data_IF_532450844963
#
_entry.id   IF_532450844963
#
_cell.length_a   1.000
_cell.length_b   1.000
_cell.length_c   1.000
_cell.angle_alpha   90.00
_cell.angle_beta   90.00
_cell.angle_gamma   90.00
#
_symmetry.space_group_name_H-M   'P 1'
#
loop_
_entity.id
_entity.type
_entity.pdbx_description
1 polymer ?
#
# COMPACT_ATOMS: atom_id res chain seq x y z
N UNK A 1 -54.67 16.11 74.27
CA UNK A 1 -54.68 14.24 74.33
C UNK A 1 -53.53 13.64 73.58
N UNK A 2 -52.48 13.19 74.82
CA UNK A 2 -51.90 12.01 74.14
C UNK A 2 -52.27 10.75 73.89
N UNK A 3 -51.36 10.25 72.58
CA UNK A 3 -50.87 8.55 72.99
C UNK A 3 -49.86 8.10 71.98
N UNK A 4 -48.90 7.78 72.25
CA UNK A 4 -47.46 7.07 71.92
C UNK A 4 -46.92 5.92 71.48
N UNK A 5 -46.66 5.56 70.60
CA UNK A 5 -45.71 4.33 70.18
C UNK A 5 -46.47 4.00 68.70
N UNK A 6 -45.91 3.59 67.65
CA UNK A 6 -44.37 2.51 67.78
C UNK A 6 -43.34 3.01 66.73
N UNK A 7 -42.53 3.26 66.39
CA UNK A 7 -41.33 2.02 66.60
C UNK A 7 -40.99 1.56 64.45
N UNK A 8 -39.85 2.34 63.90
CA UNK A 8 -39.19 2.10 63.06
C UNK A 8 -37.82 2.12 62.75
N UNK A 9 -36.80 1.37 63.31
CA UNK A 9 -35.08 2.00 63.16
C UNK A 9 -34.78 1.90 61.90
N UNK A 10 -35.04 2.27 60.90
CA UNK A 10 -33.68 1.86 59.36
C UNK A 10 -32.42 2.41 60.12
N UNK A 11 -31.28 0.95 60.22
CA UNK A 11 -29.93 1.45 59.67
C UNK A 11 -29.44 1.52 58.87
N UNK A 12 -29.18 2.52 58.22
CA UNK A 12 -28.31 2.74 56.84
C UNK A 12 -26.62 2.44 57.27
N UNK A 13 -26.10 1.80 56.78
CA UNK A 13 -24.92 1.48 56.82
C UNK A 13 -24.24 2.42 55.44
N UNK A 14 -23.19 2.93 56.01
CA UNK A 14 -22.88 3.84 54.67
C UNK A 14 -21.45 3.60 54.53
N UNK A 15 -21.52 2.74 53.04
CA UNK A 15 -20.20 2.00 52.41
C UNK A 15 -19.57 3.32 52.12
N UNK A 16 -18.63 4.05 52.38
CA UNK A 16 -17.65 4.61 51.88
C UNK A 16 -16.71 3.56 50.55
N UNK A 17 -17.17 3.35 49.60
CA UNK A 17 -16.38 2.93 48.64
C UNK A 17 -15.28 4.48 48.03
N UNK A 18 -13.66 4.18 48.55
CA UNK A 18 -12.92 4.90 47.88
C UNK A 18 -12.81 4.40 46.25
N UNK A 19 -13.65 5.43 45.95
CA UNK A 19 -12.99 4.97 44.41
C UNK A 19 -10.94 5.77 44.08
N UNK A 20 -10.23 4.81 44.61
CA UNK A 20 -9.39 4.56 43.65
C UNK A 20 -9.20 4.53 42.01
N UNK A 21 -9.30 6.06 41.68
CA UNK A 21 -9.17 6.07 40.33
C UNK A 21 -7.46 5.75 39.85
N UNK A 22 -7.59 4.11 39.35
CA UNK A 22 -6.15 3.78 38.54
C UNK A 22 -6.21 4.95 37.11
N UNK A 23 -5.67 5.90 37.21
CA UNK A 23 -5.19 6.47 35.77
C UNK A 23 -4.32 4.99 35.18
N UNK A 24 -4.84 4.49 34.07
CA UNK A 24 -4.66 3.32 33.56
C UNK A 24 -3.97 4.62 32.27
N UNK A 25 -2.41 4.77 32.47
CA UNK A 25 -1.82 5.47 31.30
C UNK A 25 -2.48 5.02 30.16
N UNK A 26 -3.21 5.66 29.23
CA UNK A 26 -3.19 5.58 28.15
C UNK A 26 -1.68 5.88 27.57
N UNK A 27 -1.65 4.71 26.72
CA UNK A 27 -0.26 4.49 26.10
C UNK A 27 -0.45 5.46 25.25
N UNK A 28 0.30 7.04 25.59
CA UNK A 28 -0.49 8.04 23.97
C UNK A 28 0.63 7.55 22.98
N UNK A 29 -0.09 7.84 21.55
CA UNK A 29 0.33 7.04 20.36
C UNK A 29 1.90 7.97 20.46
N UNK A 30 3.04 6.98 19.54
CA UNK A 30 4.28 7.44 19.29
C UNK A 30 4.20 8.45 18.27
N UNK A 31 4.84 9.78 18.76
CA UNK A 31 4.85 11.06 17.77
C UNK A 31 5.64 11.04 16.47
N UNK A 32 4.26 10.98 15.61
CA UNK A 32 5.00 11.55 14.20
C UNK A 32 6.04 12.63 13.73
N UNK A 33 6.97 12.13 13.61
CA UNK A 33 7.85 13.56 12.67
C UNK A 33 7.70 13.38 11.52
N UNK A 34 7.16 14.33 11.13
CA UNK A 34 7.32 14.58 9.50
C UNK A 34 7.89 15.18 8.63
N UNK A 35 9.34 14.76 8.27
CA UNK A 35 9.71 15.48 6.94
C UNK A 35 9.33 15.46 5.46
N UNK A 36 8.90 16.22 4.83
CA UNK A 36 8.32 16.80 3.66
C UNK A 36 9.75 16.22 2.48
N UNK A 37 8.93 15.25 1.43
CA UNK A 37 9.77 15.45 0.57
C UNK A 37 8.98 15.75 -0.68
N UNK A 38 9.70 16.95 -1.56
CA UNK A 38 9.00 17.56 -2.19
C UNK A 38 10.64 18.17 -3.39
N UNK A 39 9.54 18.39 -4.96
CA UNK A 39 10.69 18.52 -6.11
C UNK A 39 11.57 20.05 -5.59
N UNK A 40 10.88 20.96 -4.97
CA UNK A 40 11.24 22.54 -4.49
C UNK A 40 10.87 22.29 -2.55
N UNK A 41 12.55 22.75 -1.92
CA UNK A 41 11.80 22.76 -0.57
C UNK A 41 11.88 24.63 -0.15
N UNK A 42 11.62 25.06 -1.30
CA UNK A 42 11.98 27.21 -0.76
C UNK A 42 10.71 26.71 -0.32
N UNK A 43 10.93 27.70 1.11
CA UNK A 43 9.78 28.53 1.89
C UNK A 43 9.31 27.05 2.97
N UNK A 44 9.81 25.88 3.02
CA UNK A 44 9.65 24.43 3.56
C UNK A 44 10.15 24.64 4.54
N UNK A 45 10.18 23.99 5.93
CA UNK A 45 11.15 23.19 7.00
C UNK A 45 11.16 21.97 6.81
N UNK A 46 12.14 21.01 7.12
CA UNK A 46 12.45 19.99 7.53
C UNK A 46 11.92 18.92 5.54
N UNK A 47 12.51 19.82 5.15
CA UNK A 47 12.53 19.44 3.67
C UNK A 47 13.24 18.95 2.77
N UNK A 48 12.92 17.77 2.09
CA UNK A 48 14.10 17.30 0.89
C UNK A 48 13.57 16.84 0.00
N UNK A 49 14.59 16.84 -0.99
CA UNK A 49 14.43 17.11 -2.73
C UNK A 49 14.46 15.78 -3.07
N UNK A 50 14.48 14.78 -2.27
CA UNK A 50 14.50 13.12 -2.51
C UNK A 50 13.93 12.71 -1.52
N UNK A 51 13.67 11.35 -1.81
CA UNK A 51 13.21 10.04 -0.78
C UNK A 51 14.70 9.78 -0.25
N UNK A 52 15.55 9.40 -0.97
CA UNK A 52 17.51 9.01 -0.20
C UNK A 52 17.72 10.41 0.91
N UNK A 53 17.12 11.33 0.46
CA UNK A 53 17.56 12.75 1.40
C UNK A 53 17.02 12.69 2.43
N UNK A 54 15.91 12.35 2.59
CA UNK A 54 15.01 12.11 4.31
C UNK A 54 15.59 11.00 4.03
N UNK A 55 15.66 10.13 4.27
CA UNK A 55 16.30 9.04 5.12
C UNK A 55 17.94 9.21 5.13
N UNK A 56 18.92 9.33 4.43
CA UNK A 56 20.24 9.78 5.18
C UNK A 56 19.85 10.91 6.15
N UNK A 57 19.55 11.35 6.38
CA UNK A 57 18.85 12.60 7.27
C UNK A 57 18.08 12.23 8.65
N UNK A 58 17.56 11.26 8.44
CA UNK A 58 17.18 10.31 9.33
C UNK A 58 15.52 11.21 9.70
N UNK A 59 14.84 11.54 8.86
CA UNK A 59 13.74 12.48 8.56
C UNK A 59 13.86 13.79 9.33
N UNK A 60 14.98 14.30 9.77
CA UNK A 60 15.19 15.47 10.53
C UNK A 60 14.69 15.09 11.90
N UNK A 61 14.52 13.51 12.36
CA UNK A 61 14.39 13.26 13.56
C UNK A 61 15.16 14.01 14.58
N UNK A 62 14.79 14.52 15.93
CA UNK A 62 15.79 14.93 17.21
C UNK A 62 15.45 13.43 18.23
N UNK A 63 16.56 12.90 18.10
CA UNK A 63 16.46 11.71 19.14
C UNK A 63 17.14 11.89 20.20
N UNK A 64 17.26 13.60 21.06
CA UNK A 64 17.66 13.45 22.33
C UNK A 64 18.62 12.68 22.85
N UNK A 65 18.39 11.68 23.98
CA UNK A 65 19.33 11.20 24.74
C UNK A 65 19.49 9.48 23.78
N UNK A 66 18.63 9.15 22.92
CA UNK A 66 18.37 8.21 22.38
C UNK A 66 19.45 8.03 21.13
N UNK A 67 19.93 6.60 20.63
CA UNK A 67 20.55 6.75 19.51
C UNK A 67 20.09 7.11 18.38
N UNK A 68 20.53 7.64 17.34
CA UNK A 68 20.46 7.94 15.93
C UNK A 68 19.52 6.72 15.69
N UNK A 69 18.29 6.94 14.89
CA UNK A 69 17.68 6.36 14.05
C UNK A 69 16.64 5.49 15.50
N UNK A 70 17.02 5.54 16.21
CA UNK A 70 16.33 4.46 17.58
C UNK A 70 14.63 5.18 17.67
N UNK A 71 14.08 4.82 16.99
CA UNK A 71 12.64 5.10 16.87
C UNK A 71 11.59 4.45 18.45
N UNK A 72 12.26 3.58 18.90
CA UNK A 72 11.39 3.19 20.03
C UNK A 72 11.61 3.69 21.11
N UNK A 73 13.01 4.34 21.72
CA UNK A 73 13.40 5.08 22.34
C UNK A 73 12.66 6.26 22.39
N UNK A 74 12.55 6.94 21.48
CA UNK A 74 12.68 8.22 21.23
C UNK A 74 11.39 8.40 21.06
N UNK A 75 10.13 7.43 21.05
CA UNK A 75 8.80 7.32 20.86
C UNK A 75 8.21 8.06 19.62
N UNK A 76 9.01 7.68 18.79
CA UNK A 76 8.68 8.21 17.67
C UNK A 76 8.17 7.22 16.17
N UNK A 77 7.43 8.01 15.55
CA UNK A 77 7.14 7.49 13.75
C UNK A 77 7.95 8.37 13.08
N UNK A 78 9.00 7.94 12.27
CA UNK A 78 9.47 8.43 11.01
C UNK A 78 8.75 8.76 10.03
N UNK A 79 8.47 10.03 8.95
CA UNK A 79 7.21 10.15 8.03
C UNK A 79 8.14 10.71 7.02
N UNK A 80 7.66 10.11 6.00
CA UNK A 80 8.32 10.38 4.75
C UNK A 80 6.97 10.84 3.87
N UNK A 81 6.36 12.60 3.91
CA UNK A 81 5.56 12.60 3.34
C UNK A 81 5.88 13.71 1.70
N UNK A 82 5.48 13.05 0.77
CA UNK A 82 5.94 13.16 -0.43
C UNK A 82 4.59 14.10 -0.90
N UNK A 83 5.04 15.28 -1.47
CA UNK A 83 4.02 16.44 -1.53
C UNK A 83 4.23 17.09 -2.52
N UNK A 84 3.34 18.14 -3.26
CA UNK A 84 3.24 19.00 -4.02
C UNK A 84 3.29 18.79 -5.29
N UNK A 85 3.04 19.20 -6.41
CA UNK A 85 3.43 18.61 -7.76
C UNK A 85 4.64 18.33 -8.35
N UNK A 86 5.02 17.20 -8.81
CA UNK A 86 6.01 17.02 -9.93
C UNK A 86 6.05 16.51 -11.04
N UNK A 87 7.13 17.38 -11.05
CA UNK A 87 7.37 17.28 -13.17
C UNK A 87 8.72 16.68 -13.35
N UNK A 88 9.53 16.30 -12.48
CA UNK A 88 10.23 15.80 -12.73
C UNK A 88 10.46 14.28 -11.64
N UNK A 89 11.02 13.09 -12.42
CA UNK A 89 11.14 12.01 -11.58
C UNK A 89 12.22 12.11 -9.97
N UNK A 90 12.02 11.43 -9.43
CA UNK A 90 12.73 11.38 -7.92
C UNK A 90 14.09 10.48 -8.69
N UNK A 91 15.40 10.82 -8.79
CA UNK A 91 15.92 9.34 -9.64
C UNK A 91 17.13 8.80 -8.25
N UNK A 92 17.16 9.12 -7.11
CA UNK A 92 17.62 8.92 -5.82
C UNK A 92 17.18 7.30 -5.69
N UNK A 93 18.18 6.19 -5.72
CA UNK A 93 17.73 4.75 -4.84
C UNK A 93 17.79 5.41 -3.49
N UNK A 94 16.44 4.87 -2.93
CA UNK A 94 16.51 4.93 -1.06
C UNK A 94 17.05 3.43 -0.23
N UNK A 95 17.72 2.84 0.66
CA UNK A 95 18.10 1.88 1.52
C UNK A 95 17.45 2.58 2.80
N UNK A 96 16.36 2.12 3.29
CA UNK A 96 16.13 1.69 4.83
C UNK A 96 16.57 1.33 5.57
N UNK A 97 17.23 1.50 6.21
CA UNK A 97 18.41 1.21 7.10
C UNK A 97 18.92 2.19 8.49
N UNK A 98 19.49 1.70 9.22
CA UNK A 98 20.16 2.16 10.36
C UNK A 98 19.18 2.59 11.38
N UNK A 99 18.12 1.61 11.53
CA UNK A 99 16.65 2.39 12.11
C UNK A 99 16.56 0.91 13.15
N UNK A 100 16.03 1.44 14.61
CA UNK A 100 15.20 0.68 15.40
C UNK A 100 14.30 0.83 15.98
N UNK A 101 13.34 0.01 14.81
CA UNK A 101 11.46 0.04 15.03
C UNK A 101 10.70 -0.88 15.99
N UNK A 102 9.86 -0.30 15.96
CA UNK A 102 8.15 -1.30 16.85
C UNK A 102 7.27 -1.03 15.97
N UNK A 103 6.27 -2.24 16.40
CA UNK A 103 4.74 -1.68 16.02
C UNK A 103 3.99 -0.33 16.20
N UNK A 104 4.65 -0.05 17.05
CA UNK A 104 4.08 1.42 17.28
C UNK A 104 5.02 2.33 16.76
N UNK A 105 6.22 2.17 16.52
CA UNK A 105 7.63 3.06 16.39
C UNK A 105 7.74 2.83 15.01
N UNK A 106 6.71 2.86 13.84
CA UNK A 106 7.55 2.45 12.24
C UNK A 106 8.09 3.68 11.24
N UNK A 107 8.89 3.08 10.37
CA UNK A 107 8.37 4.03 9.40
C UNK A 107 7.51 4.20 8.50
N UNK A 108 6.71 5.54 7.88
CA UNK A 108 6.02 5.41 7.19
C UNK A 108 6.64 6.56 5.93
N UNK A 109 6.29 5.76 4.66
CA UNK A 109 6.29 6.66 3.53
C UNK A 109 4.98 6.51 2.52
N UNK A 110 4.40 8.00 1.86
CA UNK A 110 3.28 8.22 1.53
C UNK A 110 3.31 9.11 0.44
N UNK A 111 3.06 9.28 -0.21
CA UNK A 111 2.28 10.24 -1.06
C UNK A 111 0.73 11.45 -0.52
N UNK A 112 0.62 11.87 -0.95
CA UNK A 112 -0.19 13.45 -0.42
C UNK A 112 -0.85 13.15 -1.72
N UNK A 113 -2.24 13.96 -1.64
CA UNK A 113 -3.07 13.87 -2.32
C UNK A 113 -2.34 14.43 -3.51
N UNK A 114 -1.71 15.35 -3.93
CA UNK A 114 -1.14 16.19 -5.04
C UNK A 114 -0.03 15.71 -5.91
N UNK A 115 0.55 14.60 -5.09
CA UNK A 115 1.71 13.96 -5.35
C UNK A 115 1.12 12.27 -5.98
N UNK A 116 0.16 12.03 -5.30
CA UNK A 116 -0.36 10.42 -5.60
C UNK A 116 -0.35 10.50 -7.40
N UNK A 117 -0.25 9.12 -7.64
CA UNK A 117 -0.45 8.92 -8.83
C UNK A 117 -1.92 8.24 -8.97
N UNK A 118 -2.52 8.53 -9.74
CA UNK A 118 -4.27 8.03 -9.95
C UNK A 118 -4.14 6.54 -10.98
N UNK A 119 -3.55 6.16 -10.22
CA UNK A 119 -3.61 4.12 -10.25
C UNK A 119 -2.75 4.05 -12.23
N UNK A 120 -2.50 5.25 -13.20
CA UNK A 120 -1.59 5.46 -13.98
C UNK A 120 -0.55 6.02 -14.36
N UNK A 121 0.44 5.98 -15.03
CA UNK A 121 2.01 5.92 -14.90
C UNK A 121 1.99 7.59 -15.18
N UNK A 122 3.19 8.26 -15.01
CA UNK A 122 3.41 9.79 -14.89
C UNK A 122 2.06 10.89 -14.53
N UNK A 123 1.30 10.59 -13.87
CA UNK A 123 0.35 11.36 -13.12
C UNK A 123 0.79 11.85 -11.40
N UNK A 124 1.20 11.71 -10.93
CA UNK A 124 2.45 11.79 -9.04
C UNK A 124 3.20 11.74 -9.47
N UNK A 125 4.13 11.80 -8.18
CA UNK A 125 5.75 11.52 -7.65
C UNK A 125 6.20 9.95 -8.36
N UNK A 126 7.04 10.13 -8.84
CA UNK A 126 7.97 8.95 -9.60
C UNK A 126 9.27 9.11 -8.48
N UNK A 127 9.39 7.17 -8.41
CA UNK A 127 11.30 7.02 -8.20
C UNK A 127 11.10 6.24 -9.01
N UNK A 128 12.20 6.94 -10.14
CA UNK A 128 12.38 6.09 -11.31
C UNK A 128 13.94 5.90 -11.32
N UNK A 129 14.95 4.80 -10.80
CA UNK A 129 15.82 4.66 -10.55
C UNK A 129 16.74 3.55 -11.68
N UNK A 130 18.04 4.06 -11.82
CA UNK A 130 19.25 3.76 -12.60
C UNK A 130 20.14 3.38 -11.62
N UNK A 131 20.91 1.83 -11.56
CA UNK A 131 21.85 1.09 -10.32
C UNK A 131 22.74 0.45 -11.05
N UNK A 132 23.80 0.05 -10.26
CA UNK A 132 24.55 -0.91 -10.97
C UNK A 132 24.04 -2.18 -9.60
N UNK A 133 24.43 -2.99 -10.15
CA UNK A 133 24.22 -4.27 -8.92
C UNK A 133 23.10 -4.09 -6.90
N UNK A 134 22.45 -3.28 -7.79
CA UNK A 134 21.71 -2.80 -6.44
C UNK A 134 20.47 -2.29 -6.50
N UNK A 135 18.93 -2.75 -5.48
CA UNK A 135 18.06 -2.80 -6.11
C UNK A 135 17.40 -1.33 -5.98
N UNK A 136 16.31 -0.64 -6.29
CA UNK A 136 16.06 0.78 -6.38
C UNK A 136 15.10 0.90 -5.25
N UNK A 137 14.41 0.16 -4.39
CA UNK A 137 14.07 0.35 -2.71
C UNK A 137 14.91 -0.85 -2.39
N UNK A 138 15.68 -0.63 -1.49
CA UNK A 138 15.82 -1.42 -0.52
C UNK A 138 15.56 -1.09 0.86
N UNK A 139 14.68 -2.31 1.78
CA UNK A 139 13.96 -2.22 2.66
C UNK A 139 15.28 -3.33 3.72
N UNK A 140 16.25 -2.60 5.29
CA UNK A 140 16.60 -3.89 5.65
C UNK A 140 15.83 -3.65 7.01
N UNK A 141 14.87 -2.76 7.68
CA UNK A 141 14.43 -2.53 8.72
C UNK A 141 13.00 -3.65 8.60
N UNK A 142 12.55 -3.46 9.63
CA UNK A 142 11.22 -3.74 9.87
C UNK A 142 10.02 -2.51 10.24
N UNK A 143 9.01 -3.06 10.45
CA UNK A 143 7.89 -2.21 10.44
C UNK A 143 7.91 -1.12 9.11
N UNK A 144 8.03 -1.24 7.94
CA UNK A 144 8.16 -0.32 7.30
C UNK A 144 6.59 0.05 6.31
N UNK A 145 5.85 0.65 5.90
CA UNK A 145 5.03 1.32 5.23
C UNK A 145 5.35 2.16 4.74
N UNK A 146 4.98 1.45 3.29
CA UNK A 146 4.96 2.44 1.41
C UNK A 146 3.96 2.52 1.15
N UNK A 147 3.31 3.83 1.15
CA UNK A 147 1.88 4.00 0.15
C UNK A 147 2.04 5.12 -1.07
N UNK A 148 1.68 4.34 -1.80
CA UNK A 148 0.86 5.45 -3.05
C UNK A 148 2.39 5.79 -4.14
N UNK A 149 3.22 5.00 -4.13
CA UNK A 149 4.20 5.40 -5.38
C UNK A 149 4.56 4.70 -6.31
N UNK A 150 4.66 5.53 -7.57
CA UNK A 150 4.52 5.62 -8.87
C UNK A 150 6.41 4.96 -8.54
N UNK A 151 6.63 3.75 -9.09
CA UNK A 151 7.76 3.44 -9.37
C UNK A 151 8.76 2.52 -10.19
N UNK A 152 9.58 2.50 -11.09
CA UNK A 152 10.37 1.81 -11.57
C UNK A 152 12.10 1.97 -11.56
N UNK A 153 12.66 0.61 -12.01
CA UNK A 153 13.75 0.48 -11.61
C UNK A 153 14.45 -0.58 -13.01
N UNK A 154 15.61 0.08 -13.44
CA UNK A 154 16.65 -0.32 -14.26
C UNK A 154 18.35 -0.91 -13.22
N UNK A 155 18.06 -2.11 -13.49
CA UNK A 155 19.62 -2.40 -13.40
C UNK A 155 20.51 -2.70 -14.69
N UNK A 156 21.66 -2.10 -14.53
CA UNK A 156 22.80 -1.98 -15.62
C UNK A 156 24.05 -2.68 -15.35
N UNK A 157 23.67 -3.74 -14.45
CA UNK A 157 24.52 -4.31 -14.23
C UNK A 157 24.33 -6.08 -14.52
N UNK A 158 25.39 -7.04 -15.20
CA UNK A 158 24.67 -8.56 -15.01
C UNK A 158 24.62 -9.22 -14.48
N UNK A 159 23.57 -9.13 -13.38
CA UNK A 159 23.10 -9.56 -11.79
C UNK A 159 21.27 -9.81 -12.11
N UNK A 160 20.75 -10.24 -11.21
CA UNK A 160 19.31 -10.19 -11.23
C UNK A 160 19.16 -8.99 -9.56
N UNK A 161 18.74 -8.56 -10.15
CA UNK A 161 18.14 -7.11 -9.45
C UNK A 161 16.60 -6.92 -9.22
N UNK A 162 16.27 -6.45 -8.19
CA UNK A 162 14.91 -6.54 -7.96
C UNK A 162 14.42 -5.00 -7.87
N UNK A 163 13.63 -4.43 -8.23
CA UNK A 163 12.78 -2.99 -8.48
C UNK A 163 13.07 -3.14 -6.46
N UNK A 164 12.07 -3.68 -5.90
CA UNK A 164 11.97 -3.38 -4.50
C UNK A 164 12.30 -4.50 -3.74
N UNK A 165 13.51 -4.71 -3.27
CA UNK A 165 13.92 -5.83 -1.90
C UNK A 165 13.62 -5.60 -0.60
N UNK A 166 13.39 -6.01 -0.27
CA UNK A 166 12.81 -6.82 1.42
C UNK A 166 13.76 -7.58 1.69
N UNK A 167 14.82 -7.20 2.30
CA UNK A 167 15.85 -7.94 3.32
C UNK A 167 14.65 -7.88 4.60
N UNK A 168 14.02 -8.96 5.11
CA UNK A 168 13.38 -9.79 6.39
C UNK A 168 14.56 -9.34 7.49
N UNK A 169 14.86 -8.44 8.17
CA UNK A 169 16.21 -8.40 9.57
C UNK A 169 16.04 -9.46 10.67
N UNK A 170 15.65 -10.17 10.17
CA UNK A 170 14.98 -11.23 11.49
C UNK A 170 14.09 -10.91 12.44
N UNK A 171 13.65 -9.55 12.68
CA UNK A 171 12.69 -9.32 13.60
C UNK A 171 11.32 -9.84 14.10
N UNK A 172 10.97 -10.19 14.89
CA UNK A 172 9.58 -11.06 15.38
C UNK A 172 8.91 -10.32 15.41
N UNK A 173 7.49 -10.68 14.77
CA UNK A 173 6.16 -9.75 14.37
C UNK A 173 6.55 -8.53 13.67
N UNK A 174 7.45 -8.76 13.09
CA UNK A 174 7.85 -7.58 11.61
C UNK A 174 6.35 -7.65 10.75
N UNK A 175 5.93 -5.95 10.50
CA UNK A 175 4.72 -5.45 9.31
C UNK A 175 5.67 -4.58 8.51
N UNK A 176 5.80 -5.38 7.37
CA UNK A 176 6.21 -4.43 6.28
C UNK A 176 4.52 -3.84 5.56
N UNK A 177 4.07 -3.53 4.87
CA UNK A 177 3.32 -2.89 3.99
C UNK A 177 3.49 -2.10 2.76
N UNK A 178 3.11 -2.84 1.79
CA UNK A 178 3.08 -1.99 0.43
C UNK A 178 1.86 -1.64 -0.07
N UNK A 179 1.49 -0.70 -0.28
CA UNK A 179 -0.46 -0.57 -0.04
C UNK A 179 -0.37 1.11 -1.59
N UNK A 180 -1.13 0.35 -2.06
CA UNK A 180 -1.68 1.71 -3.26
C UNK A 180 -0.17 2.31 -4.23
N UNK A 181 0.53 0.83 -4.71
CA UNK A 181 1.83 1.31 -5.12
C UNK A 181 1.34 0.89 -7.12
N UNK A 182 2.45 1.93 -7.86
CA UNK A 182 2.37 1.41 -9.69
C UNK A 182 3.71 1.14 -9.40
N UNK A 183 4.03 -0.30 -9.66
CA UNK A 183 5.83 -0.65 -9.76
C UNK A 183 5.29 -1.63 -11.03
N UNK A 184 5.78 -0.62 -12.03
CA UNK A 184 6.10 -1.12 -13.52
C UNK A 184 7.56 -1.21 -14.27
N UNK A 185 8.14 -1.76 -15.05
CA UNK A 185 9.01 -1.71 -15.73
C UNK A 185 10.32 -2.07 -15.00
N UNK A 186 10.37 -2.61 -14.16
CA UNK A 186 11.69 -3.26 -13.42
C UNK A 186 12.19 -4.19 -14.66
N UNK A 187 13.63 -3.90 -14.22
CA UNK A 187 14.29 -4.56 -15.67
C UNK A 187 16.11 -4.67 -15.34
N UNK A 188 16.71 -5.78 -15.23
CA UNK A 188 18.16 -5.95 -15.67
C UNK A 188 18.39 -6.64 -17.07
N UNK A 189 19.52 -6.38 -17.37
CA UNK A 189 20.20 -6.89 -18.92
C UNK A 189 20.06 -8.57 -18.80
N UNK A 190 19.86 -9.01 -19.99
CA UNK A 190 20.44 -10.59 -20.43
C UNK A 190 19.40 -11.19 -19.84
N UNK A 191 19.26 -12.46 -19.31
CA UNK A 191 18.41 -13.44 -19.01
C UNK A 191 18.75 -13.08 -17.06
N UNK A 192 18.79 -11.99 -16.39
CA UNK A 192 19.20 -11.89 -14.78
C UNK A 192 17.47 -11.27 -14.96
N UNK A 193 17.03 -11.53 -13.61
CA UNK A 193 16.12 -11.30 -13.02
C UNK A 193 15.83 -9.79 -12.76
N UNK A 194 14.85 -9.17 -12.51
CA UNK A 194 14.07 -8.37 -12.09
C UNK A 194 12.56 -8.17 -11.79
N UNK A 195 12.51 -8.77 -10.67
CA UNK A 195 10.95 -8.70 -9.90
C UNK A 195 10.51 -7.05 -9.61
N UNK A 196 8.82 -6.81 -9.70
CA UNK A 196 8.37 -5.44 -9.35
C UNK A 196 9.29 -5.42 -7.80
N UNK A 197 8.72 -6.59 -7.38
CA UNK A 197 8.95 -6.69 -5.71
C UNK A 197 9.44 -8.26 -5.28
N UNK A 198 10.56 -8.37 -4.64
CA UNK A 198 11.38 -9.49 -4.31
C UNK A 198 11.43 -9.25 -2.39
N UNK A 199 10.72 -10.60 -2.31
CA UNK A 199 10.51 -10.87 -0.50
C UNK A 199 11.57 -11.83 0.00
N UNK A 200 12.54 -11.41 0.84
CA UNK A 200 13.71 -12.19 1.71
C UNK A 200 12.96 -12.87 2.81
N UNK A 201 14.04 -13.56 3.24
CA UNK A 201 13.57 -14.31 4.06
C UNK A 201 13.46 -14.23 5.72
N UNK A 202 12.35 -13.93 6.71
CA UNK A 202 12.71 -13.61 7.74
C UNK A 202 11.59 -14.18 8.40
N UNK A 203 10.68 -13.61 9.63
CA UNK A 203 9.77 -13.55 10.45
C UNK A 203 8.41 -12.55 9.84
N UNK A 204 7.27 -12.57 10.71
CA UNK A 204 6.00 -11.63 10.74
C UNK A 204 5.40 -11.66 9.45
N UNK A 205 4.62 -10.68 8.74
CA UNK A 205 4.19 -10.67 7.57
C UNK A 205 4.21 -9.26 6.78
N UNK A 206 4.17 -9.57 6.00
CA UNK A 206 3.98 -8.85 4.34
C UNK A 206 2.58 -8.45 4.09
N UNK A 207 2.48 -7.52 3.52
CA UNK A 207 1.05 -7.03 3.09
C UNK A 207 1.19 -6.24 2.35
N UNK A 208 0.85 -6.51 0.92
CA UNK A 208 0.96 -5.90 -0.62
C UNK A 208 -0.65 -5.70 -0.73
N UNK A 209 -1.20 -4.41 -1.46
CA UNK A 209 -2.76 -3.94 -0.97
C UNK A 209 -3.07 -2.69 -2.30
N UNK A 210 -4.00 -3.11 -2.99
CA UNK A 210 -4.41 -1.98 -4.01
C UNK A 210 -3.56 -1.38 -4.94
N UNK A 211 -2.97 -2.80 -5.27
CA UNK A 211 -1.49 -2.07 -5.86
C UNK A 211 -1.37 -3.00 -7.50
N UNK A 212 -0.29 -1.99 -8.75
CA UNK A 212 -0.63 -2.63 -10.13
C UNK A 212 1.02 -3.10 -10.06
N UNK A 213 1.10 -4.07 -10.56
CA UNK A 213 1.98 -4.19 -11.08
C UNK A 213 2.61 -5.25 -12.76
N UNK A 214 2.75 -4.06 -13.32
CA UNK A 214 3.05 -4.52 -14.68
C UNK A 214 4.07 -4.32 -15.08
N UNK A 215 4.63 -5.06 -16.69
CA UNK A 215 5.26 -5.58 -17.29
C UNK A 215 7.14 -5.41 -16.36
N UNK A 216 6.97 -5.93 -15.24
CA UNK A 216 8.28 -6.15 -14.85
C UNK A 216 9.35 -7.44 -15.36
N UNK A 217 10.15 -7.42 -15.26
CA UNK A 217 10.76 -8.48 -16.33
C UNK A 217 10.38 -9.73 -15.62
N UNK A 218 10.41 -9.98 -14.71
CA UNK A 218 10.21 -11.56 -14.20
C UNK A 218 8.88 -11.74 -13.36
N UNK A 219 8.35 -11.30 -11.97
CA UNK A 219 7.51 -11.28 -11.32
C UNK A 219 6.82 -9.80 -10.74
N UNK A 220 5.66 -10.07 -10.94
CA UNK A 220 5.34 -8.24 -10.15
C UNK A 220 5.80 -8.88 -9.03
N UNK A 221 5.11 -9.67 -8.23
CA UNK A 221 5.52 -10.05 -6.58
C UNK A 221 6.24 -11.21 -6.37
N UNK A 222 7.65 -11.75 -6.16
CA UNK A 222 8.20 -12.87 -5.92
C UNK A 222 7.94 -13.01 -3.96
N UNK A 223 7.67 -13.67 -3.48
CA UNK A 223 7.14 -13.67 -1.58
C UNK A 223 8.52 -15.17 -1.13
N UNK A 224 9.27 -14.74 -0.93
CA UNK A 224 10.22 -15.38 -0.25
C UNK A 224 11.03 -16.29 -0.79
N UNK A 225 12.23 -15.73 -0.04
CA UNK A 225 13.27 -16.82 -0.80
C UNK A 225 13.67 -17.59 0.68
N UNK A 226 13.41 -18.75 0.92
CA UNK A 226 13.67 -19.77 2.33
C UNK A 226 13.26 -19.41 3.64
N UNK A 227 11.85 -18.72 3.85
CA UNK A 227 11.48 -18.08 5.28
C UNK A 227 9.99 -19.19 5.62
N UNK A 228 10.45 -20.09 6.93
CA UNK A 228 9.79 -20.94 7.19
C UNK A 228 8.12 -20.44 8.17
N UNK A 229 8.84 -19.13 8.32
CA UNK A 229 7.13 -18.24 9.72
C UNK A 229 6.58 -17.15 8.57
N UNK A 230 7.18 -16.69 7.41
CA UNK A 230 6.89 -15.68 6.78
C UNK A 230 5.14 -15.45 6.12
N UNK A 231 4.37 -14.67 6.60
CA UNK A 231 2.98 -14.64 5.51
C UNK A 231 2.93 -13.85 4.71
N UNK A 232 2.58 -13.88 3.12
CA UNK A 232 2.62 -12.57 2.60
C UNK A 232 0.87 -12.48 2.21
N UNK A 233 0.01 -11.54 2.37
CA UNK A 233 -0.88 -11.37 2.18
C UNK A 233 -1.10 -10.08 0.85
N UNK A 234 -2.01 -10.67 -0.04
CA UNK A 234 -1.64 -9.94 -1.25
C UNK A 234 -3.08 -10.00 -1.73
N UNK A 235 -3.32 -8.56 -1.38
CA UNK A 235 -5.22 -7.92 -1.20
C UNK A 235 -5.59 -6.98 -2.05
N UNK A 236 -6.46 -7.03 -3.49
CA UNK A 236 -6.86 -5.76 -4.29
C UNK A 236 -6.08 -5.55 -5.25
N UNK A 237 -4.91 -6.25 -5.64
CA UNK A 237 -3.69 -6.02 -7.00
C UNK A 237 -4.02 -6.55 -8.26
N UNK A 238 -3.43 -5.88 -9.02
CA UNK A 238 -3.66 -6.02 -10.30
C UNK A 238 -2.57 -6.29 -10.76
N UNK A 239 -2.27 -7.36 -11.56
CA UNK A 239 -0.88 -8.49 -11.92
C UNK A 239 -1.08 -8.26 -13.67
N UNK A 240 -0.37 -7.65 -14.19
CA UNK A 240 -0.54 -7.48 -16.01
C UNK A 240 1.08 -7.61 -16.63
N UNK A 241 1.18 -8.71 -17.43
CA UNK A 241 1.94 -8.72 -18.30
C UNK A 241 3.67 -8.83 -17.80
N UNK A 242 3.53 -9.29 -16.60
CA UNK A 242 4.89 -9.61 -15.88
C UNK A 242 5.86 -10.90 -16.84
N UNK A 243 6.77 -10.82 -16.93
CA UNK A 243 7.82 -11.80 -18.10
C UNK A 243 7.52 -12.91 -17.32
N UNK A 244 7.16 -13.30 -16.45
CA UNK A 244 6.88 -14.91 -15.45
C UNK A 244 5.64 -14.97 -14.82
N UNK A 245 5.31 -14.58 -13.48
CA UNK A 245 4.11 -14.88 -12.74
C UNK A 245 4.08 -13.29 -12.25
N UNK A 246 2.28 -13.36 -11.78
CA UNK A 246 1.70 -12.13 -11.44
C UNK A 246 2.27 -12.05 -9.77
N UNK A 247 1.94 -13.19 -9.34
CA UNK A 247 2.21 -13.47 -7.43
C UNK A 247 3.05 -14.71 -7.67
N UNK A 248 4.17 -14.49 -6.99
CA UNK A 248 4.91 -16.05 -6.62
C UNK A 248 5.15 -16.30 -5.22
N UNK A 249 4.39 -17.39 -5.04
CA UNK A 249 5.14 -17.70 -3.94
C UNK A 249 6.09 -18.97 -4.34
N UNK A 250 7.46 -18.81 -3.77
CA UNK A 250 8.31 -19.49 -3.95
C UNK A 250 8.53 -20.06 -2.65
N UNK A 251 9.08 -19.57 -1.51
CA UNK A 251 9.63 -20.61 -0.35
C UNK A 251 9.54 -19.73 1.22
N UNK A 252 8.24 -18.88 0.67
CA UNK A 252 7.52 -18.41 1.69
C UNK A 252 6.48 -19.51 2.75
N UNK A 253 6.29 -19.42 4.00
CA UNK A 253 5.26 -20.01 4.59
C UNK A 253 3.82 -20.18 3.93
N UNK A 254 3.70 -19.11 4.08
CA UNK A 254 2.07 -18.96 3.43
C UNK A 254 1.97 -17.79 2.40
N UNK A 255 1.15 -17.76 1.24
CA UNK A 255 0.80 -16.68 0.78
C UNK A 255 -1.12 -16.93 0.74
N UNK A 256 -1.81 -15.81 1.02
CA UNK A 256 -3.02 -15.14 1.38
C UNK A 256 -3.23 -14.38 0.26
N UNK A 257 -4.07 -14.78 -0.79
CA UNK A 257 -4.19 -14.06 -2.08
C UNK A 257 -5.97 -13.94 -2.08
N UNK A 258 -6.32 -11.98 -2.28
CA UNK A 258 -7.94 -12.29 -1.89
C UNK A 258 -7.85 -11.26 -2.91
N UNK A 259 -9.07 -10.94 -3.60
CA UNK A 259 -9.58 -10.13 -4.84
C UNK A 259 -8.14 -9.81 -5.75
N UNK A 260 -7.56 -10.50 -5.75
CA UNK A 260 -6.61 -9.95 -6.96
C UNK A 260 -6.81 -10.43 -8.57
N UNK A 261 -6.41 -9.85 -9.72
CA UNK A 261 -6.71 -10.02 -10.68
C UNK A 261 -5.09 -9.83 -11.25
N UNK A 262 -4.70 -11.42 -12.01
CA UNK A 262 -3.54 -11.63 -12.37
C UNK A 262 -4.06 -12.34 -13.76
N UNK A 263 -3.19 -11.58 -14.84
CA UNK A 263 -3.72 -11.37 -16.22
C UNK A 263 -1.95 -11.46 -17.19
N UNK A 264 -2.00 -12.36 -18.62
CA UNK A 264 -1.12 -11.75 -19.38
C UNK A 264 0.50 -11.94 -18.93
N UNK A 265 0.44 -12.77 -17.69
CA UNK A 265 2.07 -13.22 -17.13
C UNK A 265 2.57 -14.51 -17.55
N UNK A 266 3.64 -14.51 -18.72
CA UNK A 266 4.12 -15.15 -19.32
C UNK A 266 4.39 -16.63 -19.39
N UNK A 267 4.34 -17.30 -17.86
CA UNK A 267 4.12 -18.34 -17.49
C UNK A 267 3.18 -18.97 -16.62
N UNK A 268 2.88 -18.00 -15.56
CA UNK A 268 1.40 -18.05 -15.13
C UNK A 268 0.96 -16.94 -14.37
N UNK A 269 -0.24 -16.45 -14.01
CA UNK A 269 -0.59 -15.74 -13.42
C UNK A 269 -0.39 -15.80 -11.76
N UNK A 270 -0.56 -17.10 -11.19
CA UNK A 270 -0.18 -17.41 -9.91
C UNK A 270 0.21 -18.90 -9.84
N UNK A 271 1.62 -18.66 -9.29
CA UNK A 271 2.46 -19.80 -9.08
C UNK A 271 3.37 -20.07 -7.33
N UNK A 272 3.02 -21.18 -7.16
CA UNK A 272 3.73 -22.01 -6.19
C UNK A 272 4.90 -22.67 -6.32
N UNK A 273 5.67 -22.65 -5.95
CA UNK A 273 6.93 -23.90 -5.84
C UNK A 273 6.95 -24.44 -4.78
N UNK A 274 6.36 -24.12 -4.05
CA UNK A 274 6.24 -25.36 -2.54
C UNK A 274 4.96 -25.04 -2.14
N UNK A 275 3.68 -25.87 -1.59
CA UNK A 275 2.83 -25.95 -1.17
C UNK A 275 1.22 -24.95 -2.07
N UNK A 276 0.68 -24.53 -1.57
CA UNK A 276 0.10 -23.63 -2.14
C UNK A 276 -0.38 -22.05 -2.17
N UNK A 277 -1.18 -21.28 -2.69
CA UNK A 277 -1.41 -19.63 -2.58
C UNK A 277 -3.12 -20.15 -1.76
N UNK A 278 -2.97 -19.10 -0.60
CA UNK A 278 -4.74 -19.50 -0.31
C UNK A 278 -5.24 -18.38 -0.76
N UNK A 279 -6.50 -18.56 -1.63
CA UNK A 279 -6.88 -18.10 -2.63
C UNK A 279 -8.73 -17.37 -2.04
N UNK A 280 -8.54 -16.18 -2.58
CA UNK A 280 -10.57 -15.73 -2.26
C UNK A 280 -10.75 -14.75 -3.25
N UNK A 281 -11.83 -15.23 -4.36
CA UNK A 281 -11.94 -14.47 -4.98
C UNK A 281 -11.16 -13.72 -5.75
N UNK A 282 -9.69 -14.45 -6.19
CA UNK A 282 -8.55 -14.31 -7.01
C UNK A 282 -9.13 -14.44 -8.46
N UNK A 283 -8.89 -13.64 -9.47
CA UNK A 283 -8.97 -13.85 -10.42
C UNK A 283 -8.11 -14.03 -11.38
N UNK A 284 -7.57 -14.73 -12.62
CA UNK A 284 -6.64 -15.13 -13.27
C UNK A 284 -7.28 -15.24 -14.79
N UNK A 285 -6.27 -14.84 -15.58
CA UNK A 285 -6.61 -14.97 -17.00
C UNK A 285 -5.82 -16.77 -17.25
N UNK A 286 -5.24 -17.10 -16.96
CA UNK A 286 -5.29 -18.46 -16.80
C UNK A 286 -6.11 -19.40 -16.14
N UNK A 287 -5.58 -20.97 -16.06
CA UNK A 287 -6.25 -21.81 -15.22
C UNK A 287 -5.87 -21.97 -13.20
N UNK A 288 -5.29 -20.67 -12.86
CA UNK A 288 -4.93 -20.49 -11.74
C UNK A 288 -5.23 -19.75 -10.88
N UNK A 289 -5.67 -19.11 -10.97
CA UNK A 289 -7.09 -18.34 -9.92
C UNK A 289 -8.09 -19.03 -9.13
N UNK A 290 -8.95 -18.64 -8.46
CA UNK A 290 -10.02 -18.77 -7.82
C UNK A 290 -10.84 -19.75 -8.85
N UNK A 291 -11.33 -20.86 -8.22
CA UNK A 291 -12.62 -21.54 -8.63
C UNK A 291 -13.94 -20.61 -9.18
N UNK A 292 -13.92 -20.88 -10.83
CA UNK A 292 -15.07 -19.81 -11.22
C UNK A 292 -14.78 -18.72 -11.96
N UNK A 293 -13.20 -18.06 -11.28
CA UNK A 293 -12.36 -17.16 -11.70
C UNK A 293 -11.04 -16.86 -12.21
N UNK A 294 -11.11 -17.80 -13.75
CA UNK A 294 -9.55 -18.59 -14.19
C UNK A 294 -10.60 -18.15 -15.78
N UNK A 295 -9.68 -18.07 -16.78
CA UNK A 295 -9.87 -17.69 -18.01
C UNK A 295 -10.00 -16.76 -18.48
N UNK A 296 -10.22 -15.12 -17.59
CA UNK A 296 -10.31 -14.12 -17.45
C UNK A 296 -9.65 -13.29 -18.30
N UNK A 297 -9.81 -13.74 -19.92
CA UNK A 297 -8.49 -12.61 -20.69
C UNK A 297 -8.14 -11.10 -20.36
N UNK A 298 -6.94 -10.90 -20.74
CA UNK A 298 -6.77 -9.07 -20.63
C UNK A 298 -7.15 -8.95 -21.42
N UNK A 299 -7.78 -7.59 -21.78
CA UNK A 299 -8.31 -7.14 -22.45
C UNK A 299 -9.32 -5.67 -22.55
N UNK A 300 -9.76 -4.69 -23.62
CA UNK A 300 -9.59 -3.45 -23.22
C UNK A 300 -11.50 -3.29 -24.08
N UNK A 301 -11.87 -4.67 -24.27
CA UNK A 301 -13.34 -4.67 -24.91
C UNK A 301 -13.78 -6.14 -24.43
N UNK A 302 -13.71 -6.85 -23.66
CA UNK A 302 -14.31 -8.21 -22.84
C UNK A 302 -13.32 -8.85 -21.34
N UNK A 303 -13.83 -9.63 -20.90
CA UNK A 303 -12.55 -10.29 -19.98
C UNK A 303 -12.46 -9.08 -18.71
N UNK A 304 -11.60 -9.30 -18.54
CA UNK A 304 -11.14 -8.10 -17.16
C UNK A 304 -11.33 -6.37 -17.56
N UNK A 305 -11.43 -6.46 -19.24
CA UNK A 305 -12.20 -4.82 -19.98
C UNK A 305 -11.65 -3.82 -18.85
N UNK A 306 -10.03 -3.56 -18.97
CA UNK A 306 -9.17 -2.45 -19.10
C UNK A 306 -9.66 -1.20 -19.70
N UNK A 307 -9.50 -0.26 -19.04
CA UNK A 307 -9.30 1.25 -20.34
C UNK A 307 -8.60 1.31 -21.27
N UNK A 308 -6.95 1.10 -21.19
CA UNK A 308 -6.27 1.20 -22.18
C UNK A 308 -5.03 -0.07 -21.31
N UNK A 309 -4.45 -0.74 -22.79
CA UNK A 309 -3.28 -1.83 -22.82
C UNK A 309 -2.32 -1.33 -23.36
N UNK A 310 -2.32 -0.12 -24.18
CA UNK A 310 -1.32 0.04 -25.35
C UNK A 310 -0.55 0.80 -24.10
N UNK A 311 1.33 0.05 -24.54
CA UNK A 311 2.14 0.08 -24.05
C UNK A 311 2.47 1.84 -23.75
N UNK A 312 3.07 1.96 -23.25
CA UNK A 312 3.25 3.53 -22.53
C UNK A 312 1.99 4.40 -22.15
N UNK A 313 1.26 3.24 -22.27
CA UNK A 313 -0.18 4.37 -21.43
C UNK A 313 -0.92 3.47 -20.72
N UNK A 314 -0.84 2.58 -20.27
CA UNK A 314 -1.39 1.46 -19.95
C UNK A 314 -2.72 1.99 -18.71
N UNK A 315 -3.78 1.80 -18.76
CA UNK A 315 -4.85 1.95 -17.53
C UNK A 315 -5.49 1.10 -17.39
N UNK A 316 -5.22 0.24 -16.11
CA UNK A 316 -6.04 -0.93 -15.42
C UNK A 316 -7.10 -0.20 -15.11
N UNK A 317 -7.81 0.63 -14.69
CA UNK A 317 -8.98 0.79 -14.19
C UNK A 317 -9.93 0.25 -15.16
N UNK A 318 -11.32 -0.68 -14.27
CA UNK A 318 -11.58 -1.25 -15.06
C UNK A 318 -12.97 -0.71 -15.74
N UNK A 319 -13.25 -0.68 -16.97
CA UNK A 319 -14.10 0.33 -17.63
C UNK A 319 -15.53 -0.61 -17.46
N UNK A 320 -15.93 -1.98 -17.42
CA UNK A 320 -17.30 -2.33 -17.45
C UNK A 320 -17.25 -3.98 -17.34
N UNK A 321 -15.97 -4.79 -16.44
CA UNK A 321 -15.73 -6.11 -16.60
C UNK A 321 -17.19 -6.64 -16.11
N UNK A 322 -17.92 -7.97 -16.80
CA UNK A 322 -18.88 -8.47 -15.81
C UNK A 322 -18.26 -9.54 -15.01
N UNK A 323 -16.83 -9.78 -15.07
CA UNK A 323 -15.98 -10.60 -14.14
C UNK A 323 -15.34 -10.07 -13.18
N UNK A 324 -14.64 -9.52 -13.01
CA UNK A 324 -14.38 -8.65 -12.56
C UNK A 324 -15.15 -7.76 -11.46
N UNK A 325 -15.69 -6.86 -11.87
CA UNK A 325 -16.98 -6.30 -11.20
C UNK A 325 -17.96 -7.04 -10.18
N UNK A 326 -17.57 -6.36 -8.62
CA UNK A 326 -18.78 -7.23 -7.82
C UNK A 326 -18.87 -8.71 -7.63
N UNK A 327 -17.52 -8.94 -7.80
CA UNK A 327 -17.30 -9.99 -7.84
C UNK A 327 -16.13 -10.90 -6.42
N UNK A 328 -15.16 -9.43 -6.17
CA UNK A 328 -14.71 -9.31 -4.84
C UNK A 328 -15.80 -9.98 -3.46
N UNK A 329 -14.65 -10.33 -2.45
CA UNK A 329 -15.10 -10.58 -1.23
C UNK A 329 -15.11 -8.99 -0.41
N UNK A 330 -16.27 -8.28 0.75
CA UNK A 330 -15.13 -7.01 1.16
C UNK A 330 -14.57 -7.35 2.55
N UNK A 331 -13.27 -6.77 2.67
CA UNK A 331 -11.87 -6.59 3.15
C UNK A 331 -12.04 -5.37 4.11
N UNK A 332 -13.05 -4.76 4.03
CA UNK A 332 -13.07 -3.36 5.13
C UNK A 332 -13.44 -4.15 6.66
N UNK A 333 -13.59 -5.15 6.81
CA UNK A 333 -13.34 -5.49 8.38
C UNK A 333 -12.02 -6.65 8.35
N UNK A 334 -11.01 -6.89 7.19
CA UNK A 334 -10.23 -7.63 7.54
C UNK A 334 -9.38 -7.71 8.39
N UNK A 335 -8.37 -9.09 9.61
CA UNK A 335 -8.05 -8.68 10.58
C UNK A 335 -6.53 -8.25 10.23
N UNK A 336 -6.23 -8.75 8.96
CA UNK A 336 -4.28 -8.19 8.63
C UNK A 336 -4.53 -7.06 8.46
N UNK A 337 -5.52 -6.56 7.55
CA UNK A 337 -5.23 -4.92 6.73
C UNK A 337 -6.67 -5.02 6.57
N UNK A 338 -7.68 -4.11 7.17
CA UNK A 338 -8.95 -3.65 7.81
C UNK A 338 -8.44 -1.96 6.31
N UNK A 339 -9.53 -1.83 5.37
CA UNK A 339 -9.76 -0.86 4.57
C UNK A 339 -11.02 -0.61 3.56
N UNK A 340 -11.03 0.12 3.29
CA UNK A 340 -12.42 0.77 2.46
C UNK A 340 -11.95 1.41 0.80
N UNK A 341 -10.87 1.79 0.73
CA UNK A 341 -10.48 2.53 -0.43
C UNK A 341 -9.88 1.61 -1.80
N UNK A 342 -9.92 2.02 -2.83
CA UNK A 342 -9.12 1.18 -3.96
C UNK A 342 -7.62 2.29 -4.10
N UNK A 343 -6.92 2.14 -5.08
CA UNK A 343 -5.69 2.65 -5.71
C UNK A 343 -5.70 4.01 -6.03
N UNK A 344 -6.82 4.33 -6.48
CA UNK A 344 -6.69 6.22 -6.53
C UNK A 344 -7.86 6.68 -5.27
N UNK A 345 -8.26 6.39 -4.26
CA UNK A 345 -8.57 6.82 -3.13
C UNK A 345 -10.32 6.33 -3.36
N UNK A 346 -10.83 6.03 -3.84
CA UNK A 346 -12.36 5.90 -4.54
C UNK A 346 -12.50 4.83 -3.12
N UNK A 347 -13.46 5.07 -2.65
CA UNK A 347 -14.69 3.96 -1.55
C UNK A 347 -15.25 2.82 -2.20
N UNK A 348 -14.45 1.85 -2.04
CA UNK A 348 -14.98 0.52 -2.22
C UNK A 348 -16.68 0.62 -1.91
N UNK A 349 -17.56 -0.47 -3.17
CA UNK A 349 -18.72 -0.46 -2.71
C UNK A 349 -18.86 -2.50 -3.28
N UNK A 350 -19.86 -2.40 -1.62
CA UNK A 350 -19.93 -3.96 -1.90
C UNK A 350 -21.20 -4.50 -2.78
N UNK A 351 -20.94 -5.72 -3.43
CA UNK A 351 -19.84 -6.19 -3.52
C UNK A 351 -18.68 -5.98 -4.01
N UNK A 352 -17.36 -5.81 -3.79
CA UNK A 352 -16.08 -4.92 -4.00
C UNK A 352 -15.53 -5.42 -5.55
N UNK A 353 -14.75 -4.69 -6.33
CA UNK A 353 -14.47 -5.37 -7.61
C UNK A 353 -12.89 -6.13 -7.29
N UNK A 354 -12.59 -7.33 -8.43
CA UNK A 354 -11.56 -7.85 -7.73
C UNK A 354 -10.04 -6.94 -8.84
N UNK A 355 -9.67 -6.63 -8.14
CA UNK A 355 -8.34 -5.57 -8.42
C UNK A 355 -8.31 -5.04 -7.90
N UNK A 356 -7.23 -3.51 -8.17
CA UNK A 356 -6.93 -2.74 -7.71
C UNK A 356 -7.62 -1.46 -8.06
N UNK A 357 -8.46 -1.26 -8.66
CA UNK A 357 -9.29 -0.56 -8.68
C UNK A 357 -10.58 -1.21 -8.47
N UNK A 358 -12.10 0.19 -8.17
CA UNK A 358 -13.39 0.01 -7.68
C UNK A 358 -14.19 1.09 -8.90
N UNK A 359 -15.11 0.42 -9.56
CA UNK A 359 -15.65 0.76 -10.84
C UNK A 359 -16.60 1.84 -10.24
N UNK A 360 -16.58 2.95 -10.45
CA UNK A 360 -17.44 3.72 -9.94
C UNK A 360 -19.07 3.29 -10.09
N UNK A 361 -20.12 3.26 -9.28
CA UNK A 361 -21.28 2.78 -9.52
C UNK A 361 -21.70 3.59 -10.24
N UNK A 362 -22.71 3.10 -11.38
CA UNK A 362 -23.22 3.49 -12.45
C UNK A 362 -24.41 4.39 -12.07
N UNK A 363 -24.14 5.67 -11.81
CA UNK A 363 -25.08 6.91 -11.45
C UNK A 363 -24.27 8.06 -10.50
N UNK A 364 -22.56 7.65 -9.88
CA UNK A 364 -21.93 8.80 -9.46
C UNK A 364 -21.40 9.46 -10.85
N UNK A 365 -22.20 10.22 -11.18
CA UNK A 365 -21.38 11.84 -12.11
C UNK A 365 -20.16 12.22 -11.64
N UNK A 366 -19.20 12.05 -12.16
CA UNK A 366 -17.96 12.96 -11.40
C UNK A 366 -18.27 14.06 -10.88
N UNK A 367 -18.10 14.59 -9.54
CA UNK A 367 -18.54 15.30 -8.87
C UNK A 367 -18.74 16.83 -9.41
N UNK A 368 -19.03 17.13 -10.34
CA UNK A 368 -18.65 18.32 -10.83
C UNK A 368 -19.59 19.40 -9.66
N UNK A 369 -18.90 19.93 -9.14
CA UNK A 369 -18.51 21.31 -7.74
C UNK A 369 -20.12 21.70 -7.74
N UNK A 370 -20.91 20.69 -7.42
CA UNK A 370 -22.04 21.14 -6.32
C UNK A 370 -22.17 22.58 -5.48
N UNK A 371 -21.98 23.80 -6.19
CA UNK A 371 -22.31 24.74 -5.01
C UNK A 371 -23.71 24.68 -4.72
N UNK A 372 -23.52 24.37 -3.31
CA UNK A 372 -24.48 24.49 -2.34
C UNK A 372 -25.57 25.99 -2.51
N UNK A 373 -26.44 26.22 -2.83
CA UNK A 373 -27.42 27.78 -2.60
C UNK A 373 -26.75 29.23 -2.87
N UNK A 374 -27.19 29.09 -4.24
CA UNK A 374 -27.30 30.41 -4.48
C UNK A 374 -27.58 30.54 -5.97
N UNK A 375 -28.95 31.16 -6.29
CA UNK A 375 -29.45 31.76 -7.38
C UNK A 375 -27.95 32.67 -7.89
N UNK A 376 -27.39 32.41 -9.21
CA UNK A 376 -26.72 33.31 -10.05
C UNK A 376 -27.31 33.17 -11.54
N UNK A 377 -28.69 34.25 -11.26
CA UNK A 377 -28.86 34.51 -12.74
C UNK A 377 -28.07 35.67 -13.12
N UNK A 378 -27.73 35.15 -14.59
CA UNK A 378 -26.68 35.28 -15.46
C UNK A 378 -27.28 36.39 -16.38
N UNK A 379 -27.76 37.76 -16.30
CA UNK A 379 -28.35 38.84 -17.15
C UNK A 379 -27.38 39.00 -18.00
N UNK A 380 -27.46 37.79 -19.19
CA UNK A 380 -26.64 38.26 -20.59
C UNK A 380 -26.85 37.40 -21.33
N UNK A 381 -26.79 37.80 -23.03
CA UNK A 381 -27.22 36.64 -23.86
C UNK A 381 -26.13 36.48 -24.55
N UNK A 382 -25.80 35.16 -24.38
CA UNK A 382 -23.97 34.53 -24.68
C UNK A 382 -24.60 34.29 -26.14
N UNK A 383 -23.62 35.10 -26.72
CA UNK A 383 -23.72 35.21 -28.62
C UNK A 383 -22.62 33.84 -28.78
N UNK A 384 -22.97 32.52 -29.36
CA UNK A 384 -21.76 32.08 -29.23
C UNK A 384 -20.67 32.53 -31.22
N UNK A 385 -19.75 32.73 -30.67
CA UNK A 385 -19.08 32.72 -32.38
C UNK A 385 -18.21 31.44 -32.59
#
# INVERSE_FOLDING_TARGET
MAIFKKTALFLISLLVVSFCYFHLPQAQAAQEVIGLIRQDCAGFSNCYTSLSAWEAAYGGINFGSCAQGDLVCADKIAVAKIDGAWTQPDTNRVTIDGWTTGPNNYIRIYTAPEARHKGIAGTGYRLITTASSVPGIYIYEGHVRIEGLEFQHTNTYNNSMNGITIYNSGVPDNDIRLIGLLVHDCSSPGTYEASGVSIGAGPGKVIIANSIFYNNKTDGVRAGTNSSTLTVYSYNNTFVNNGRYGLYKNWSNAVVSKNNYAGGNLVADYFASTGSISMTTSASSDATGSAGLRNIAVSDSAGAYFMNLEKGSENFHIQSSLLLKDAGTNLSADANLAFSDDIDGQTRSAPWDIGADETAASGETPAKFRFNNGMFKIKGKAIFK
#
